data_IF_964443135115
#
_entry.id   IF_964443135115
#
_cell.length_a   1.000
_cell.length_b   1.000
_cell.length_c   1.000
_cell.angle_alpha   90.00
_cell.angle_beta   90.00
_cell.angle_gamma   90.00
#
_symmetry.space_group_name_H-M   'P 1'
#
loop_
_entity.id
_entity.type
_entity.pdbx_description
1 polymer ?
#
# COMPACT_ATOMS: atom_id res chain seq x y z
N UNK A 1 -17.81 35.87 -4.65
CA UNK A 1 -16.44 36.62 -4.78
C UNK A 1 -16.02 35.48 -4.96
N UNK A 2 -15.12 35.86 -5.76
CA UNK A 2 -13.83 34.78 -6.52
C UNK A 2 -12.80 33.74 -5.75
N UNK A 3 -13.43 32.42 -6.30
CA UNK A 3 -12.25 31.44 -5.39
C UNK A 3 -10.84 31.68 -6.27
N UNK A 4 -10.20 32.13 -5.29
CA UNK A 4 -8.97 32.60 -5.79
C UNK A 4 -8.15 31.37 -4.00
N UNK A 5 -7.54 30.21 -5.20
CA UNK A 5 -6.72 29.31 -4.50
C UNK A 5 -6.85 27.82 -4.86
N UNK A 6 -7.30 27.96 -6.12
CA UNK A 6 -6.56 26.61 -7.19
C UNK A 6 -4.89 27.45 -8.31
N UNK A 7 -4.22 27.21 -7.90
CA UNK A 7 -3.59 26.75 -8.48
C UNK A 7 -3.30 25.97 -9.24
N UNK A 8 -4.31 25.84 -9.91
CA UNK A 8 -4.08 24.47 -10.98
C UNK A 8 -2.69 23.94 -11.36
N UNK A 9 -1.76 23.36 -10.55
CA UNK A 9 -0.82 22.77 -11.46
C UNK A 9 -1.22 22.14 -12.61
N UNK A 10 -0.60 22.92 -13.63
CA UNK A 10 -0.73 22.46 -14.95
C UNK A 10 -0.30 20.79 -15.28
N UNK A 11 -1.31 20.40 -16.01
CA UNK A 11 -1.01 18.73 -16.03
C UNK A 11 -0.02 18.55 -17.34
N UNK A 12 0.86 18.76 -17.33
CA UNK A 12 2.56 18.38 -17.75
C UNK A 12 2.37 17.41 -18.22
N UNK A 13 1.72 15.71 -18.22
CA UNK A 13 1.16 14.95 -18.48
C UNK A 13 0.38 14.31 -19.80
N UNK A 14 0.53 13.20 -20.68
CA UNK A 14 0.10 12.67 -21.37
C UNK A 14 -0.55 11.67 -20.65
N UNK A 15 -2.19 11.88 -20.83
CA UNK A 15 -2.96 10.71 -20.27
C UNK A 15 -2.79 9.12 -20.69
N UNK A 16 -2.22 8.17 -20.41
CA UNK A 16 -2.12 6.83 -20.99
C UNK A 16 -3.42 6.01 -20.95
N UNK A 17 -4.10 5.43 -21.84
CA UNK A 17 -4.62 4.41 -22.01
C UNK A 17 -4.29 3.06 -21.31
N UNK A 18 -5.32 2.85 -20.67
CA UNK A 18 -5.77 1.43 -20.09
C UNK A 18 -5.03 0.12 -21.27
N UNK A 19 -3.82 -0.71 -20.11
CA UNK A 19 -3.49 -1.65 -20.81
C UNK A 19 -3.46 -2.94 -19.58
N UNK A 20 -4.72 -3.73 -20.00
CA UNK A 20 -5.29 -5.06 -19.00
C UNK A 20 -4.09 -5.94 -18.68
N UNK A 21 -3.06 -5.86 -19.04
CA UNK A 21 -1.77 -6.37 -18.39
C UNK A 21 -1.41 -6.31 -17.15
N UNK A 22 -1.86 -4.92 -17.01
CA UNK A 22 -1.41 -3.81 -15.47
C UNK A 22 -2.63 -3.67 -14.81
N UNK A 23 -2.53 -4.28 -13.69
CA UNK A 23 -3.67 -3.81 -12.60
C UNK A 23 -3.97 -2.51 -12.27
N UNK A 24 -2.27 -1.88 -11.98
CA UNK A 24 -2.05 -0.38 -11.49
C UNK A 24 -1.41 0.05 -12.15
N UNK A 25 -1.79 1.69 -12.83
CA UNK A 25 -0.86 2.04 -13.78
C UNK A 25 -0.95 3.41 -13.71
N UNK A 26 0.24 4.03 -12.97
CA UNK A 26 0.63 5.36 -12.07
C UNK A 26 1.23 5.86 -13.21
N UNK A 27 1.00 7.07 -13.92
CA UNK A 27 1.48 8.17 -14.83
C UNK A 27 1.90 9.56 -14.28
N UNK A 28 2.92 9.77 -13.68
CA UNK A 28 3.23 11.13 -13.39
C UNK A 28 2.41 11.75 -12.34
N UNK A 29 2.58 11.16 -11.56
CA UNK A 29 2.14 11.03 -9.97
C UNK A 29 2.41 12.39 -9.13
N UNK A 30 2.08 13.42 -9.18
CA UNK A 30 2.55 14.26 -7.97
C UNK A 30 2.00 14.59 -6.33
N UNK A 31 2.34 14.64 -5.54
CA UNK A 31 2.07 14.64 -4.07
C UNK A 31 2.87 16.15 -3.45
N UNK A 32 2.56 17.22 -3.25
CA UNK A 32 2.89 17.98 -3.02
C UNK A 32 2.00 18.55 -1.10
N UNK A 33 2.88 18.56 -0.03
CA UNK A 33 2.55 19.70 0.57
C UNK A 33 2.85 20.95 1.11
N UNK A 34 1.85 21.57 1.08
CA UNK A 34 1.93 22.92 1.58
C UNK A 34 2.62 23.28 2.46
N UNK A 35 3.35 24.26 2.76
CA UNK A 35 4.52 24.84 3.64
C UNK A 35 3.84 26.49 3.97
N UNK A 36 2.78 25.89 5.05
CA UNK A 36 2.60 26.53 5.86
C UNK A 36 3.46 28.29 6.40
N UNK A 37 3.47 29.46 6.04
CA UNK A 37 4.46 30.77 7.10
C UNK A 37 3.32 31.80 7.58
N UNK A 38 4.26 32.38 8.61
CA UNK A 38 3.58 34.24 8.49
C UNK A 38 2.83 33.62 9.76
N UNK A 39 2.04 35.13 10.21
CA UNK A 39 0.76 35.50 11.17
C UNK A 39 -0.37 34.89 10.38
N UNK A 40 -0.31 34.55 9.13
CA UNK A 40 -1.74 34.62 8.69
C UNK A 40 -1.71 32.75 7.71
N UNK A 41 -0.71 32.09 8.10
CA UNK A 41 -0.97 30.86 7.45
C UNK A 41 -1.13 30.71 5.99
N UNK A 42 -0.10 31.46 5.19
CA UNK A 42 -0.08 31.34 3.71
C UNK A 42 1.03 30.67 3.28
N UNK A 43 0.27 30.12 1.82
CA UNK A 43 1.13 29.26 1.95
C UNK A 43 2.65 29.83 1.19
N UNK A 44 4.02 29.57 1.79
CA UNK A 44 4.23 30.12 1.22
C UNK A 44 5.68 28.86 0.60
N UNK A 45 5.16 27.98 0.56
CA UNK A 45 6.14 27.16 -0.24
C UNK A 45 5.16 25.63 -0.67
N UNK A 46 6.06 24.79 -1.15
CA UNK A 46 5.64 23.20 -1.15
C UNK A 46 6.92 22.44 -0.71
N UNK A 47 6.13 20.97 -0.36
CA UNK A 47 7.08 19.98 0.00
C UNK A 47 6.53 19.19 -0.62
N UNK A 48 7.54 18.51 -2.54
CA UNK A 48 7.78 18.20 -3.01
C UNK A 48 7.71 16.40 -2.64
N UNK A 49 6.84 15.54 -2.22
CA UNK A 49 6.63 14.22 -1.78
C UNK A 49 6.47 13.18 -2.71
N UNK A 50 6.01 13.56 -3.91
CA UNK A 50 6.65 12.81 -5.02
C UNK A 50 5.84 13.56 -6.22
N UNK A 51 6.86 13.44 -7.07
CA UNK A 51 6.93 14.43 -8.16
C UNK A 51 7.42 13.87 -9.40
N UNK A 52 6.32 13.04 -9.94
CA UNK A 52 6.41 12.83 -11.40
C UNK A 52 6.53 11.43 -11.55
N UNK A 53 6.44 11.00 -10.54
CA UNK A 53 6.16 9.35 -10.66
C UNK A 53 5.67 8.30 -11.31
N UNK A 54 6.32 7.69 -12.63
CA UNK A 54 5.34 6.68 -13.65
C UNK A 54 6.07 5.56 -13.23
N UNK A 55 4.77 4.20 -13.17
CA UNK A 55 5.14 3.31 -13.42
C UNK A 55 4.21 2.30 -13.91
N UNK A 56 4.06 0.79 -13.78
CA UNK A 56 3.30 -0.13 -14.09
C UNK A 56 2.84 -1.38 -13.72
N UNK A 57 2.07 -2.06 -12.82
CA UNK A 57 2.32 -3.28 -11.93
C UNK A 57 1.69 -3.87 -12.23
N UNK A 58 2.21 -5.27 -12.92
CA UNK A 58 1.79 -6.41 -14.18
C UNK A 58 0.60 -7.08 -12.55
N UNK A 59 -0.38 -7.82 -13.07
CA UNK A 59 -1.35 -8.87 -11.94
C UNK A 59 -0.18 -9.93 -11.76
N UNK A 60 -0.63 -10.16 -10.51
CA UNK A 60 -0.10 -10.95 -9.16
C UNK A 60 1.24 -11.65 -9.59
N UNK A 61 2.17 -10.16 -9.87
CA UNK A 61 3.14 -9.84 -9.76
C UNK A 61 3.58 -8.67 -8.21
N UNK A 62 4.92 -8.23 -7.97
CA UNK A 62 5.41 -7.65 -6.91
C UNK A 62 6.65 -6.77 -7.14
N UNK A 63 6.41 -5.53 -7.16
CA UNK A 63 7.01 -4.08 -7.34
C UNK A 63 7.96 -4.01 -5.98
N UNK A 64 8.71 -3.97 -5.84
CA UNK A 64 9.61 -3.35 -4.64
C UNK A 64 10.03 -1.62 -5.12
N UNK A 65 9.60 -0.94 -4.36
CA UNK A 65 10.04 -0.04 -4.32
C UNK A 65 11.04 0.76 -3.09
N UNK A 66 12.25 0.95 -3.79
CA UNK A 66 12.88 1.27 -2.50
C UNK A 66 13.66 3.07 -2.49
N UNK A 67 14.57 2.89 -1.56
CA UNK A 67 14.95 4.69 -1.55
C UNK A 67 15.07 5.12 -0.12
N UNK A 68 15.96 5.80 0.58
CA UNK A 68 16.35 6.51 1.53
C UNK A 68 14.56 6.74 2.32
N UNK A 69 14.88 7.13 3.75
CA UNK A 69 14.09 7.58 4.42
C UNK A 69 13.46 8.93 4.34
N UNK A 70 12.24 9.14 3.93
CA UNK A 70 11.77 10.56 3.95
C UNK A 70 11.55 10.41 2.47
N UNK A 71 12.44 9.87 1.41
CA UNK A 71 12.30 9.83 0.07
C UNK A 71 10.87 10.26 -0.45
N UNK A 72 9.81 9.51 -0.21
CA UNK A 72 8.68 9.47 -0.48
C UNK A 72 7.65 8.25 -1.12
N UNK A 73 8.56 7.29 -0.74
CA UNK A 73 7.95 5.86 -0.43
C UNK A 73 6.35 5.72 -0.55
N UNK A 74 6.02 5.58 1.00
CA UNK A 74 5.25 5.91 1.88
C UNK A 74 4.00 6.89 1.52
N UNK A 75 4.50 8.00 0.84
CA UNK A 75 3.39 8.92 0.11
C UNK A 75 3.25 8.49 -1.05
N UNK A 76 3.98 7.77 -1.81
CA UNK A 76 3.75 7.46 -3.28
C UNK A 76 2.70 5.94 -3.16
N UNK A 77 2.84 5.41 -2.26
CA UNK A 77 1.52 3.93 -1.54
C UNK A 77 0.38 4.73 -1.12
N UNK A 78 0.33 5.70 -0.24
CA UNK A 78 -1.12 6.11 0.24
C UNK A 78 -1.62 7.13 -1.16
N UNK A 79 -0.96 7.66 -1.85
CA UNK A 79 -1.59 8.65 -2.65
C UNK A 79 -2.10 7.91 -3.90
N UNK A 80 -1.54 6.45 -4.36
CA UNK A 80 -1.96 5.35 -4.91
C UNK A 80 -3.73 4.69 -4.44
N UNK A 81 -3.70 4.98 -3.23
CA UNK A 81 -4.99 4.28 -2.23
C UNK A 81 -5.82 5.34 -2.20
N UNK A 82 -5.29 6.44 -2.64
CA UNK A 82 -6.48 7.71 -2.17
C UNK A 82 -6.59 8.33 -1.23
N UNK A 83 -5.31 7.88 0.13
CA UNK A 83 -5.28 7.99 1.33
C UNK A 83 -4.39 9.44 1.97
N UNK A 84 -4.98 10.19 2.68
CA UNK A 84 -4.41 11.14 2.64
C UNK A 84 -4.98 12.70 2.13
N UNK A 85 -5.96 12.46 1.17
CA UNK A 85 -6.66 13.62 0.37
C UNK A 85 -6.42 13.26 -0.79
N UNK A 86 -6.44 14.66 -1.68
CA UNK A 86 -6.04 14.32 -3.63
C UNK A 86 -4.80 14.40 -3.60
N UNK A 87 -4.49 14.11 -4.90
CA UNK A 87 -3.13 14.13 -5.34
C UNK A 87 -2.93 15.64 -6.44
N UNK A 88 -2.06 15.82 -6.33
CA UNK A 88 -1.53 17.37 -6.78
C UNK A 88 -1.67 17.09 -8.38
N UNK A 89 -1.21 15.80 -8.85
CA UNK A 89 -1.42 16.15 -10.71
C UNK A 89 -1.45 14.34 -10.77
N UNK A 90 -1.06 14.16 -12.54
CA UNK A 90 -0.88 12.73 -12.77
C UNK A 90 -2.42 12.12 -12.46
N UNK A 91 -1.74 10.78 -12.97
CA UNK A 91 -2.97 9.74 -13.21
C UNK A 91 -3.03 8.17 -12.50
N UNK A 92 -3.86 7.87 -11.86
CA UNK A 92 -3.84 6.70 -10.87
C UNK A 92 -4.97 5.80 -11.74
N UNK A 93 -4.16 4.91 -12.67
CA UNK A 93 -5.57 3.75 -12.93
C UNK A 93 -5.52 2.25 -12.34
N UNK A 94 -6.74 1.88 -11.74
CA UNK A 94 -6.84 0.62 -11.35
C UNK A 94 -8.08 -0.33 -11.79
N UNK A 95 -7.40 -1.46 -12.65
CA UNK A 95 -8.17 -2.04 -13.55
C UNK A 95 -8.95 -1.06 -14.42
N UNK A 96 -8.35 -0.53 -15.25
CA UNK A 96 -8.84 0.42 -16.09
C UNK A 96 -9.52 1.95 -15.53
N UNK A 97 -10.33 2.11 -14.16
CA UNK A 97 -10.73 3.26 -14.06
C UNK A 97 -9.81 4.15 -13.27
N UNK A 98 -9.82 5.56 -13.57
CA UNK A 98 -9.28 6.36 -12.85
C UNK A 98 -9.48 6.88 -11.06
N UNK A 99 -8.25 5.97 -10.38
CA UNK A 99 -8.80 6.25 -8.77
C UNK A 99 -9.72 7.81 -7.96
N UNK A 100 -9.27 8.70 -8.62
CA UNK A 100 -9.58 10.32 -8.73
C UNK A 100 -10.86 10.76 -8.87
N UNK A 101 -11.52 10.11 -10.18
CA UNK A 101 -12.49 10.59 -10.54
C UNK A 101 -13.39 9.86 -10.05
N UNK A 102 -13.51 8.97 -9.01
CA UNK A 102 -14.43 7.65 -8.65
C UNK A 102 -15.08 8.69 -7.57
N UNK A 103 -16.46 8.22 -7.49
CA UNK A 103 -17.52 8.35 -6.38
C UNK A 103 -17.04 7.91 -5.32
N UNK A 104 -17.55 8.49 -4.00
CA UNK A 104 -17.63 7.76 -2.85
C UNK A 104 -18.21 6.37 -2.67
N UNK A 105 -19.12 6.15 -3.59
CA UNK A 105 -19.86 4.92 -3.73
C UNK A 105 -18.70 3.36 -4.11
N UNK A 106 -18.49 4.59 -5.49
CA UNK A 106 -17.52 3.41 -6.10
C UNK A 106 -16.03 3.19 -5.43
N UNK A 107 -15.59 4.23 -4.61
CA UNK A 107 -14.44 4.44 -3.62
C UNK A 107 -14.85 3.36 -2.15
N UNK A 108 -15.70 3.23 -1.67
CA UNK A 108 -16.25 2.17 -0.42
C UNK A 108 -16.23 0.98 -1.56
N UNK A 109 -16.32 0.72 -2.45
CA UNK A 109 -16.40 -1.01 -3.37
C UNK A 109 -14.67 -1.00 -3.61
N UNK A 110 -14.53 0.23 -4.63
CA UNK A 110 -12.70 -0.35 -4.36
C UNK A 110 -11.66 -0.40 -2.96
N UNK A 111 -12.17 -0.09 -1.96
CA UNK A 111 -11.73 0.23 -0.42
C UNK A 111 -11.53 -1.82 -0.25
N UNK A 112 -12.57 -2.44 -0.72
CA UNK A 112 -12.19 -4.02 -0.49
C UNK A 112 -10.97 -4.50 -1.62
N UNK A 113 -11.15 -4.37 -2.95
CA UNK A 113 -9.99 -4.41 -3.65
C UNK A 113 -8.66 -3.81 -3.12
N UNK A 114 -8.45 -2.50 -2.96
CA UNK A 114 -6.90 -2.12 -2.47
C UNK A 114 -7.19 -2.03 -1.23
N UNK A 115 -5.85 -2.58 -0.73
CA UNK A 115 -5.66 -2.67 0.73
C UNK A 115 -3.77 -2.31 1.26
N UNK A 116 -3.96 -2.25 2.45
CA UNK A 116 -2.43 -1.45 2.90
C UNK A 116 -2.07 -2.25 3.99
N UNK A 117 -1.38 -2.87 4.34
CA UNK A 117 -0.33 -2.95 5.21
C UNK A 117 0.37 -2.17 6.04
N UNK A 118 0.03 -2.00 7.34
CA UNK A 118 0.85 -0.41 7.68
C UNK A 118 2.40 -0.95 8.45
N UNK A 119 3.07 -0.31 7.96
CA UNK A 119 4.75 -0.17 9.16
C UNK A 119 4.27 -1.02 10.29
N UNK A 120 3.83 0.41 11.14
CA UNK A 120 3.84 -0.15 12.27
C UNK A 120 2.45 -1.33 12.88
N UNK A 121 2.78 -1.96 13.42
CA UNK A 121 1.24 -2.84 13.54
C UNK A 121 0.67 -2.78 15.29
N UNK A 122 1.46 -1.94 15.78
CA UNK A 122 1.02 -1.87 16.84
C UNK A 122 -0.31 -0.20 17.22
N UNK A 123 0.12 0.70 16.14
CA UNK A 123 -0.42 1.38 16.32
C UNK A 123 -1.40 1.69 14.96
N UNK A 124 -1.40 0.81 14.49
CA UNK A 124 -2.61 0.14 13.24
C UNK A 124 -3.60 -1.20 13.87
N UNK A 125 -3.41 -1.37 15.27
CA UNK A 125 -4.48 -2.47 16.02
C UNK A 125 -4.83 -1.63 17.04
N UNK A 126 -6.37 -1.86 16.64
CA UNK A 126 -7.42 -1.29 18.40
C UNK A 126 -7.28 -1.89 19.40
N UNK A 127 -6.56 -1.62 20.76
CA UNK A 127 -5.92 -1.94 21.70
C UNK A 127 -7.44 -2.84 22.35
N UNK A 128 -8.26 -1.92 22.52
CA UNK A 128 -9.40 -2.35 22.60
C UNK A 128 -11.02 -3.63 22.46
N UNK A 129 -10.35 -3.86 21.45
CA UNK A 129 -10.95 -4.93 20.39
C UNK A 129 -10.39 -6.09 20.39
N UNK A 130 -10.87 -7.57 20.27
CA UNK A 130 -10.51 -8.49 20.44
C UNK A 130 -10.48 -9.20 18.92
N UNK A 131 -9.08 -9.40 18.35
CA UNK A 131 -8.49 -9.96 17.00
C UNK A 131 -9.40 -10.39 16.37
N UNK A 132 -10.01 -11.18 16.10
CA UNK A 132 -11.91 -11.71 15.52
C UNK A 132 -12.24 -10.16 15.31
N UNK A 133 -12.51 -9.50 16.07
CA UNK A 133 -13.25 -8.32 15.86
C UNK A 133 -12.76 -7.56 14.54
N UNK A 134 -11.41 -6.77 14.77
CA UNK A 134 -10.24 -6.48 14.40
C UNK A 134 -10.17 -7.09 12.90
N UNK A 135 -10.37 -8.59 12.59
CA UNK A 135 -10.16 -8.79 10.91
C UNK A 135 -11.91 -9.03 10.46
N UNK A 136 -12.76 -9.07 11.26
CA UNK A 136 -13.96 -8.83 10.89
C UNK A 136 -14.82 -7.89 10.91
N UNK A 137 -14.51 -6.45 11.43
CA UNK A 137 -14.82 -5.23 11.45
C UNK A 137 -15.67 -5.13 9.75
N UNK A 138 -14.33 -4.78 9.04
CA UNK A 138 -14.20 -4.89 7.53
C UNK A 138 -15.19 -5.62 6.70
N UNK A 139 -14.71 -6.91 7.27
CA UNK A 139 -15.96 -7.95 6.41
C UNK A 139 -17.31 -7.80 6.43
N UNK A 140 -17.99 -7.55 8.04
CA UNK A 140 -19.45 -6.71 7.97
C UNK A 140 -19.64 -5.80 7.62
N UNK A 141 -18.67 -4.59 7.80
CA UNK A 141 -19.04 -3.64 7.23
C UNK A 141 -19.64 -3.60 5.38
N UNK A 142 -19.03 -3.92 4.72
CA UNK A 142 -19.02 -4.98 3.27
C UNK A 142 -20.27 -5.60 2.65
N UNK A 143 -20.59 -6.76 4.16
CA UNK A 143 -21.37 -7.46 3.74
C UNK A 143 -20.68 -9.02 2.71
N UNK A 144 -19.52 -8.73 3.21
CA UNK A 144 -18.51 -9.67 2.48
C UNK A 144 -19.38 -11.28 2.18
N UNK A 145 -19.72 -11.77 3.31
CA UNK A 145 -20.35 -12.96 3.38
C UNK A 145 -21.30 -13.24 4.49
N UNK A 146 -22.36 -14.24 4.22
CA UNK A 146 -23.53 -14.02 5.04
C UNK A 146 -23.31 -14.30 6.64
N UNK A 147 -24.11 -13.70 7.55
CA UNK A 147 -23.63 -13.80 8.74
C UNK A 147 -23.73 -15.26 9.47
N UNK A 148 -24.36 -16.26 8.42
CA UNK A 148 -23.79 -17.62 9.28
C UNK A 148 -22.63 -18.51 9.03
N UNK A 149 -21.96 -17.91 7.73
CA UNK A 149 -20.86 -17.96 7.77
C UNK A 149 -19.49 -17.14 8.28
N UNK A 150 -20.02 -16.40 8.96
CA UNK A 150 -18.82 -15.08 9.39
C UNK A 150 -17.64 -15.66 10.12
N UNK A 151 -17.31 -16.46 11.08
CA UNK A 151 -17.34 -16.90 12.48
C UNK A 151 -16.16 -18.23 11.31
N UNK A 152 -16.51 -19.23 10.42
CA UNK A 152 -15.83 -20.03 9.63
C UNK A 152 -14.79 -18.85 8.60
N UNK A 153 -15.59 -17.91 7.73
CA UNK A 153 -14.83 -17.40 7.02
C UNK A 153 -13.37 -16.53 7.45
N UNK A 154 -13.66 -15.64 8.83
CA UNK A 154 -12.78 -15.31 10.20
C UNK A 154 -11.55 -16.24 10.32
N UNK A 155 -12.27 -17.33 10.99
CA UNK A 155 -11.01 -18.55 11.36
C UNK A 155 -9.78 -19.40 9.96
N UNK A 156 -10.52 -19.15 8.98
CA UNK A 156 -9.76 -19.92 7.41
C UNK A 156 -8.71 -18.57 7.77
N UNK A 157 -9.32 -17.02 7.01
CA UNK A 157 -8.44 -16.18 7.13
C UNK A 157 -7.56 -15.89 8.23
N UNK A 158 -7.73 -16.27 9.04
CA UNK A 158 -7.05 -16.45 10.56
C UNK A 158 -5.66 -17.63 10.40
N UNK A 159 -6.55 -18.55 10.04
CA UNK A 159 -5.08 -20.09 9.36
C UNK A 159 -4.40 -19.45 8.40
N UNK A 160 -4.74 -18.98 7.18
CA UNK A 160 -3.72 -18.69 6.20
C UNK A 160 -3.20 -17.50 6.35
N UNK A 161 -3.35 -17.13 7.90
CA UNK A 161 -2.20 -15.99 8.36
C UNK A 161 -1.39 -16.70 9.04
N UNK A 162 -1.40 -17.72 9.31
CA UNK A 162 -1.10 -19.21 10.41
C UNK A 162 -0.91 -18.25 11.93
N UNK A 163 -2.61 -18.45 12.09
CA UNK A 163 -2.88 -17.81 13.35
C UNK A 163 -3.76 -18.91 13.81
N UNK A 164 -3.97 -19.08 15.07
CA UNK A 164 -4.96 -20.64 15.84
C UNK A 164 -5.99 -19.45 16.11
N UNK A 165 -7.30 -20.91 15.71
CA UNK A 165 -8.60 -20.03 16.24
C UNK A 165 -8.75 -19.54 17.47
N UNK A 166 -8.22 -19.89 18.50
CA UNK A 166 -8.29 -19.79 19.88
C UNK A 166 -7.42 -17.92 20.05
N UNK A 167 -6.50 -17.41 18.79
CA UNK A 167 -6.26 -16.19 19.25
C UNK A 167 -7.30 -15.09 19.05
N UNK A 168 -8.79 -15.48 18.10
CA UNK A 168 -9.89 -14.89 17.80
C UNK A 168 -10.29 -14.07 19.21
N UNK A 169 -10.27 -14.27 19.94
CA UNK A 169 -10.72 -13.52 21.47
C UNK A 169 -9.79 -12.55 22.51
N UNK A 170 -8.52 -12.66 21.97
CA UNK A 170 -7.49 -12.53 22.73
C UNK A 170 -7.36 -10.85 21.78
N UNK A 171 -6.34 -10.24 22.68
CA UNK A 171 -6.82 -9.11 22.85
C UNK A 171 -4.74 -8.44 22.04
N UNK A 172 -4.65 -7.68 20.43
CA UNK A 172 -3.60 -7.39 20.55
C UNK A 172 -2.14 -7.39 21.27
N UNK A 173 -2.54 -6.64 22.70
CA UNK A 173 -1.09 -6.39 23.52
C UNK A 173 -0.46 -8.41 24.18
N UNK A 174 -1.39 -9.20 23.41
CA UNK A 174 -1.44 -10.28 23.93
C UNK A 174 -0.18 -11.06 23.18
N UNK A 175 0.05 -10.50 22.24
CA UNK A 175 0.65 -10.87 20.89
C UNK A 175 2.10 -10.55 20.77
N UNK A 176 2.69 -11.46 20.02
CA UNK A 176 4.50 -10.56 20.11
C UNK A 176 4.50 -10.20 18.62
N UNK A 177 5.51 -9.18 18.15
CA UNK A 177 5.47 -8.26 17.08
C UNK A 177 5.34 -8.83 15.84
N UNK A 178 5.72 -10.27 15.65
CA UNK A 178 5.54 -10.63 14.41
C UNK A 178 3.83 -11.51 14.22
N UNK A 179 3.68 -12.24 15.67
CA UNK A 179 1.80 -12.07 15.73
C UNK A 179 1.08 -11.37 15.35
N UNK A 180 1.07 -10.27 15.82
CA UNK A 180 0.74 -8.79 15.20
C UNK A 180 0.65 -8.46 13.88
N UNK A 181 1.53 -8.83 13.66
CA UNK A 181 2.43 -8.69 11.75
C UNK A 181 1.50 -9.28 10.82
N UNK A 182 0.88 -10.42 11.25
CA UNK A 182 0.26 -11.62 10.70
C UNK A 182 -1.12 -11.28 11.47
N UNK A 183 -1.49 -10.64 12.41
CA UNK A 183 -2.90 -9.98 12.56
C UNK A 183 -3.45 -8.69 11.38
N UNK A 184 -2.28 -7.54 10.95
CA UNK A 184 -2.44 -6.97 10.34
C UNK A 184 -2.61 -7.33 8.92
N UNK A 185 -1.51 -8.10 8.11
CA UNK A 185 -1.86 -9.20 7.22
C UNK A 185 -3.10 -9.44 6.93
N UNK A 186 -3.77 -10.21 8.41
CA UNK A 186 -5.29 -11.34 8.18
C UNK A 186 -6.21 -10.06 7.84
N UNK A 187 -6.26 -8.99 8.64
CA UNK A 187 -7.08 -7.80 8.32
C UNK A 187 -7.56 -7.20 7.24
N UNK A 188 -6.40 -7.03 6.52
CA UNK A 188 -5.86 -6.14 4.90
C UNK A 188 -6.52 -7.72 4.24
N UNK A 189 -6.43 -9.04 4.28
CA UNK A 189 -6.58 -10.25 3.22
C UNK A 189 -8.12 -10.43 3.29
N UNK A 190 -8.82 -10.32 4.59
CA UNK A 190 -10.41 -10.28 4.99
C UNK A 190 -10.72 -9.39 3.97
N UNK A 191 -10.66 -9.10 3.58
CA UNK A 191 -11.44 -8.32 2.09
C UNK A 191 -11.28 -8.78 0.89
N UNK A 192 -10.21 -9.57 1.11
CA UNK A 192 -9.93 -10.83 -0.24
C UNK A 192 -9.63 -9.53 -1.36
N UNK A 193 -8.52 -8.87 -1.18
CA UNK A 193 -7.96 -7.85 -2.10
C UNK A 193 -7.61 -8.05 -3.05
N UNK A 194 -7.51 -7.66 -4.76
CA UNK A 194 -6.67 -7.70 -5.24
C UNK A 194 -5.30 -7.14 -5.43
N UNK A 195 -5.06 -6.17 -4.88
CA UNK A 195 -3.82 -4.91 -4.93
C UNK A 195 -3.63 -4.97 -2.77
N UNK A 196 -2.41 -5.19 -2.52
CA UNK A 196 -2.05 -4.57 -1.48
C UNK A 196 -0.56 -3.56 -1.45
N UNK A 197 -0.63 -2.67 -1.04
CA UNK A 197 0.74 -1.74 -0.56
C UNK A 197 0.98 -2.28 0.83
N UNK A 198 2.11 -2.86 0.81
CA UNK A 198 2.89 -3.19 2.04
C UNK A 198 4.04 -2.17 2.06
N UNK A 199 3.68 -1.20 3.56
CA UNK A 199 4.14 0.07 3.28
C UNK A 199 4.91 -0.82 5.06
N UNK A 200 6.29 -0.96 4.20
CA UNK A 200 7.55 -1.29 5.41
C UNK A 200 7.28 -2.42 6.13
N UNK A 201 6.29 -3.72 5.74
CA UNK A 201 5.64 -4.90 7.05
C UNK A 201 6.27 -5.15 7.72
N UNK A 202 7.56 -5.37 7.06
CA UNK A 202 8.91 -5.89 8.72
C UNK A 202 9.95 -5.01 8.86
N UNK A 203 10.23 -3.72 8.69
CA UNK A 203 10.95 -3.22 9.33
C UNK A 203 11.17 -2.97 11.37
N UNK A 204 10.09 -3.32 11.43
CA UNK A 204 10.27 -3.63 13.20
C UNK A 204 10.58 -4.87 13.65
N UNK A 205 10.65 -5.75 12.39
CA UNK A 205 11.02 -7.39 13.31
C UNK A 205 11.82 -7.94 13.21
N UNK A 206 12.45 -8.55 13.84
CA UNK A 206 14.24 -9.28 14.03
C UNK A 206 13.93 -10.08 12.73
N UNK A 207 14.88 -10.32 11.91
CA UNK A 207 15.43 -10.86 10.82
C UNK A 207 14.67 -12.53 10.83
N UNK A 208 14.63 -13.41 11.86
CA UNK A 208 14.39 -14.61 11.80
C UNK A 208 12.60 -14.28 11.64
N UNK A 209 12.29 -13.84 11.93
CA UNK A 209 10.67 -13.10 11.49
C UNK A 209 10.31 -12.83 10.94
N UNK A 210 11.12 -11.49 10.48
CA UNK A 210 10.93 -11.04 9.38
C UNK A 210 11.10 -11.98 7.67
N UNK A 211 11.66 -12.87 7.73
CA UNK A 211 12.22 -13.94 6.76
C UNK A 211 10.22 -14.83 6.91
N UNK A 212 10.22 -14.82 8.17
CA UNK A 212 8.60 -15.64 8.31
C UNK A 212 7.64 -14.98 7.11
N UNK A 213 7.24 -13.64 7.64
CA UNK A 213 6.30 -12.89 6.93
C UNK A 213 6.88 -13.16 5.45
N UNK A 214 8.03 -12.55 4.97
CA UNK A 214 8.08 -12.52 3.73
C UNK A 214 7.97 -13.94 2.96
N UNK A 215 8.39 -15.14 3.48
CA UNK A 215 7.77 -16.23 3.22
C UNK A 215 5.94 -16.71 3.40
N UNK A 216 5.38 -16.08 4.07
CA UNK A 216 4.08 -15.60 4.31
C UNK A 216 3.14 -14.77 3.27
N UNK A 217 4.01 -13.95 2.86
CA UNK A 217 3.15 -13.06 2.20
C UNK A 217 3.67 -13.33 0.47
N UNK A 218 4.90 -13.97 0.11
CA UNK A 218 4.44 -15.03 -0.77
C UNK A 218 3.83 -16.03 -1.35
N UNK A 219 3.66 -16.48 -0.15
CA UNK A 219 2.40 -17.77 -0.09
C UNK A 219 1.31 -17.81 -0.75
N UNK A 220 0.99 -16.22 -0.30
CA UNK A 220 -0.62 -15.75 -0.08
C UNK A 220 -0.50 -14.97 -1.52
N UNK A 221 0.45 -14.28 -2.24
CA UNK A 221 0.30 -13.90 -3.17
C UNK A 221 0.34 -14.73 -4.13
N UNK A 222 0.82 -16.16 -4.18
CA UNK A 222 0.65 -17.64 -4.88
C UNK A 222 -0.98 -18.32 -4.64
N UNK A 223 -1.44 -18.08 -3.76
CA UNK A 223 -2.69 -18.43 -3.29
C UNK A 223 -3.64 -17.93 -3.79
N UNK A 224 -3.57 -16.86 -3.55
CA UNK A 224 -4.73 -16.04 -3.85
C UNK A 224 -4.38 -14.84 -5.48
N UNK A 225 -3.53 -15.14 -5.73
CA UNK A 225 -3.27 -13.81 -7.29
C UNK A 225 -2.96 -12.84 -6.89
N UNK A 226 -2.06 -12.21 -5.71
CA UNK A 226 -2.55 -11.05 -5.07
C UNK A 226 -1.08 -10.36 -5.48
N UNK A 227 -1.24 -9.24 -5.75
CA UNK A 227 -0.28 -8.07 -6.38
C UNK A 227 0.15 -6.95 -5.47
N UNK A 228 1.34 -6.93 -4.95
CA UNK A 228 1.69 -6.33 -4.26
C UNK A 228 3.03 -4.72 -4.50
N UNK A 229 2.51 -3.70 -4.59
CA UNK A 229 3.91 -2.86 -4.02
C UNK A 229 4.53 -2.82 -2.85
N UNK A 230 5.50 -3.61 -2.42
CA UNK A 230 6.16 -3.59 -1.23
C UNK A 230 7.16 -2.43 -1.09
N UNK A 231 6.99 -1.51 -0.22
CA UNK A 231 8.20 -0.66 0.26
C UNK A 231 8.56 -1.11 1.06
N UNK A 232 9.98 -0.93 1.04
CA UNK A 232 11.21 -1.59 1.84
C UNK A 232 12.60 -0.33 1.68
N UNK A 233 13.26 -0.08 2.98
CA UNK A 233 14.49 0.08 2.98
C UNK A 233 15.76 -0.79 2.72
N UNK A 234 15.52 -2.08 3.21
CA UNK A 234 15.99 -3.14 2.85
C UNK A 234 16.42 -3.90 1.54
N UNK A 235 17.47 -3.47 0.49
CA UNK A 235 17.47 -4.48 -0.64
C UNK A 235 17.07 -5.70 -0.98
N UNK A 236 18.01 -6.35 0.45
CA UNK A 236 17.89 -7.97 0.49
C UNK A 236 16.62 -8.40 0.13
N UNK A 237 15.80 -8.03 1.37
CA UNK A 237 14.24 -8.65 1.27
C UNK A 237 13.60 -7.85 0.13
N UNK A 238 13.66 -7.03 -0.67
CA UNK A 238 13.02 -6.47 -1.97
C UNK A 238 13.45 -7.74 -3.26
N UNK A 239 15.00 -7.39 -3.26
CA UNK A 239 15.39 -8.64 -4.27
C UNK A 239 14.80 -9.73 -4.35
N UNK A 240 14.79 -10.43 -2.79
CA UNK A 240 14.01 -12.04 -2.68
C UNK A 240 12.32 -11.41 -3.04
N UNK A 241 11.63 -10.38 -2.95
CA UNK A 241 10.40 -10.96 -3.28
C UNK A 241 9.91 -10.08 -4.21
N UNK A 242 10.46 -9.14 -5.04
CA UNK A 242 9.83 -8.39 -6.36
C UNK A 242 10.09 -9.22 -7.38
N UNK A 243 9.26 -8.84 -8.30
CA UNK A 243 9.69 -9.16 -9.81
C UNK A 243 10.21 -7.68 -10.53
N UNK A 244 10.07 -6.76 -9.97
CA UNK A 244 10.06 -5.22 -10.37
C UNK A 244 11.04 -4.49 -9.42
N UNK A 245 11.45 -3.76 -9.44
CA UNK A 245 12.09 -2.78 -8.80
C UNK A 245 12.10 -1.18 -9.34
N UNK A 246 11.53 -0.28 -8.25
CA UNK A 246 12.23 1.04 -8.30
C UNK A 246 12.65 1.82 -7.46
N UNK A 247 13.58 2.29 -7.59
CA UNK A 247 14.14 3.80 -6.70
C UNK A 247 13.78 4.66 -7.13
N UNK A 248 13.32 4.86 -5.34
CA UNK A 248 12.87 6.63 -5.62
C UNK A 248 13.62 7.31 -4.54
N UNK A 249 14.28 8.48 -4.99
CA UNK A 249 15.58 9.75 -4.77
C UNK A 249 14.46 11.33 -4.78
N UNK A 250 14.29 11.80 -3.36
CA UNK A 250 13.77 12.86 -3.45
C UNK A 250 12.16 13.21 -4.38
N UNK A 251 11.65 12.37 -3.84
CA UNK A 251 10.10 12.59 -4.46
C UNK A 251 10.27 11.89 -5.77
N UNK A 252 11.03 11.84 -6.73
CA UNK A 252 11.22 11.16 -8.15
C UNK A 252 11.70 9.46 -8.00
N UNK A 253 11.19 9.03 -9.44
CA UNK A 253 11.62 7.66 -9.29
C UNK A 253 12.45 7.35 -10.26
N UNK A 254 14.23 7.23 -10.06
CA UNK A 254 15.04 8.04 -10.94
C UNK A 254 15.60 6.20 -11.36
N UNK A 255 15.40 5.12 -11.27
CA UNK A 255 15.58 4.06 -11.59
C UNK A 255 14.08 3.24 -11.61
N UNK A 256 14.20 1.90 -12.51
CA UNK A 256 12.87 1.33 -12.73
C UNK A 256 13.15 0.51 -13.98
N UNK A 257 13.10 -1.30 -13.07
CA UNK A 257 13.16 -2.06 -13.52
C UNK A 257 13.06 -4.07 -13.48
N UNK A 258 13.20 -4.87 -14.23
CA UNK A 258 13.22 -5.80 -13.69
C UNK A 258 14.05 -6.25 -12.60
N UNK A 259 13.97 -6.75 -11.13
CA UNK A 259 14.65 -7.10 -10.06
C UNK A 259 16.24 -7.39 -10.62
N UNK A 260 16.58 -8.37 -11.62
CA UNK A 260 17.79 -8.68 -12.01
C UNK A 260 18.39 -8.01 -12.18
N UNK A 261 17.89 -7.27 -13.08
CA UNK A 261 18.66 -6.39 -14.06
C UNK A 261 19.57 -5.13 -13.02
N UNK A 262 18.46 -4.16 -12.09
CA UNK A 262 18.26 -3.30 -11.53
C UNK A 262 19.63 -3.77 -10.15
N UNK A 263 19.55 -4.94 -10.14
CA UNK A 263 20.63 -5.17 -8.89
C UNK A 263 21.93 -5.67 -9.36
N UNK A 264 21.96 -6.55 -10.75
CA UNK A 264 22.79 -6.62 -11.38
C UNK A 264 23.65 -5.26 -12.10
N UNK A 265 23.01 -4.55 -12.54
CA UNK A 265 23.49 -3.69 -13.36
C UNK A 265 22.89 -2.28 -13.25
N UNK A 266 23.33 -1.41 -11.87
CA UNK A 266 22.30 -0.33 -11.57
C UNK A 266 22.56 1.00 -12.41
N UNK A 267 22.25 1.75 -12.79
CA UNK A 267 22.48 3.03 -13.83
C UNK A 267 22.38 4.50 -13.21
N UNK A 268 21.83 4.53 -12.25
CA UNK A 268 21.97 5.35 -11.45
C UNK A 268 22.60 5.40 -10.06
N UNK A 269 23.70 6.26 -9.91
CA UNK A 269 24.66 6.41 -9.07
C UNK A 269 24.14 6.18 -7.18
N UNK A 270 22.51 6.65 -7.10
CA UNK A 270 22.13 6.41 -6.25
C UNK A 270 22.14 5.12 -5.81
#
# INVERSE_FOLDING_TARGET
MANKGKHLIENDYTPVTYDPQYILMVNHLKKYFPIKGGLLSQTVGHVKAVDGVTFNLRRGCTMGLVGESGCGKSTTGRTILRLGGEKTGGQVLFNGKEVYDMTPAEMRELRTKMQIIFQDPFSSLSPRLPVGEIIGEAVREHNLVPKNEFNDYIDQVMDDCGLQPYHKTRYPHEFSGGQRQRICIARALALNPEFVVCDEPVSALDVSIQAQIINLLKSLQEKRNLTYLFISHDLSVVEHISDTVGVMYLGNLVEYGETDDIFAHPLHPY
#
